data_IF_629811663189
#
_entry.id   IF_629811663189
#
_cell.length_a   1.000
_cell.length_b   1.000
_cell.length_c   1.000
_cell.angle_alpha   90.00
_cell.angle_beta   90.00
_cell.angle_gamma   90.00
#
_symmetry.space_group_name_H-M   'P 1'
#
loop_
_entity.id
_entity.type
_entity.pdbx_description
1 polymer ?
#
# COMPACT_ATOMS: atom_id res chain seq x y z
N UNK A 1 -25.85 -7.49 2.76
CA UNK A 1 -24.51 -6.90 2.51
C UNK A 1 -24.25 -5.99 1.10
N UNK A 2 -23.83 -5.08 1.48
CA UNK A 2 -23.76 -3.76 0.52
C UNK A 2 -23.37 -3.97 -0.21
N UNK A 3 -21.84 -4.50 -0.01
CA UNK A 3 -20.61 -4.87 -0.76
C UNK A 3 -19.36 -5.73 -0.12
N UNK A 4 -19.50 -6.92 -0.98
CA UNK A 4 -17.62 -7.90 -0.88
C UNK A 4 -16.66 -7.42 -1.57
N UNK A 5 -15.97 -6.89 -0.73
CA UNK A 5 -14.52 -6.60 -1.42
C UNK A 5 -13.74 -7.66 -0.56
N UNK A 6 -12.62 -8.32 -1.80
CA UNK A 6 -11.51 -9.37 -1.83
C UNK A 6 -10.42 -8.25 -2.07
N UNK A 7 -9.18 -8.80 -0.84
CA UNK A 7 -7.26 -8.47 -1.50
C UNK A 7 -7.26 -9.56 -1.43
N UNK A 8 -6.23 -9.75 -2.27
CA UNK A 8 -5.03 -10.82 -2.62
C UNK A 8 -3.90 -10.73 -2.17
N UNK A 9 -3.67 -10.45 -0.61
CA UNK A 9 -3.27 -10.58 0.65
C UNK A 9 -1.83 -8.93 0.16
N UNK A 10 -1.29 -8.75 1.62
CA UNK A 10 0.06 -7.97 1.86
C UNK A 10 0.89 -8.50 2.01
N UNK A 11 2.63 -8.57 0.74
CA UNK A 11 3.25 -9.56 1.06
C UNK A 11 4.37 -8.57 0.49
N UNK A 12 5.83 -8.57 0.65
CA UNK A 12 6.62 -8.16 0.25
C UNK A 12 7.90 -9.29 0.21
N UNK A 13 9.67 -9.72 -0.30
CA UNK A 13 10.48 -9.75 -0.38
C UNK A 13 11.25 -8.97 0.56
N UNK A 14 12.95 -9.80 0.62
CA UNK A 14 13.61 -9.24 1.75
C UNK A 14 14.01 -7.84 0.42
N UNK A 15 14.58 -8.55 -0.82
CA UNK A 15 14.97 -7.61 -1.87
C UNK A 15 14.23 -6.29 -1.96
N UNK A 16 13.03 -6.11 -2.11
CA UNK A 16 12.19 -5.28 -2.41
C UNK A 16 11.96 -4.44 -1.02
N UNK A 17 11.99 -5.28 -0.08
CA UNK A 17 12.10 -4.08 1.39
C UNK A 17 13.28 -3.96 1.63
N UNK A 18 14.40 -4.77 1.43
CA UNK A 18 15.90 -3.30 1.24
C UNK A 18 16.06 -1.86 0.03
N UNK A 19 15.11 -2.55 -0.89
CA UNK A 19 15.56 -1.32 -1.28
C UNK A 19 14.28 -0.51 -1.05
N UNK A 20 13.13 -0.28 -0.52
CA UNK A 20 12.26 0.41 0.04
C UNK A 20 13.20 1.16 1.29
N UNK A 21 14.07 0.32 2.18
CA UNK A 21 14.72 0.95 3.08
C UNK A 21 16.13 1.84 2.29
N UNK A 22 16.70 1.65 1.36
CA UNK A 22 17.18 2.76 0.39
C UNK A 22 16.79 3.96 -0.10
N UNK A 23 15.19 3.81 -0.51
CA UNK A 23 14.84 4.69 -1.36
C UNK A 23 14.09 5.62 0.19
N UNK A 24 13.82 5.23 1.15
CA UNK A 24 13.18 5.49 2.16
C UNK A 24 14.46 6.61 3.01
N UNK A 25 15.48 5.92 3.18
CA UNK A 25 16.99 6.84 3.73
C UNK A 25 17.40 7.65 2.57
N UNK A 26 17.44 7.09 1.38
CA UNK A 26 17.62 8.84 0.52
C UNK A 26 16.90 9.59 0.37
N UNK A 27 15.02 9.54 0.22
CA UNK A 27 14.64 10.70 0.27
C UNK A 27 14.50 11.29 1.51
N UNK A 28 14.31 10.69 2.58
CA UNK A 28 13.70 10.97 3.91
C UNK A 28 15.13 10.91 5.33
N UNK A 29 15.62 10.42 4.80
CA UNK A 29 16.71 9.98 6.24
C UNK A 29 16.20 9.47 7.21
N UNK A 30 15.77 8.16 7.02
CA UNK A 30 14.40 7.57 7.78
C UNK A 30 14.68 6.00 7.05
N UNK A 31 14.98 5.22 7.85
CA UNK A 31 15.46 3.56 7.84
C UNK A 31 13.51 2.50 8.41
N UNK A 32 13.11 2.65 7.57
CA UNK A 32 12.27 1.63 7.23
C UNK A 32 12.20 0.71 7.96
N UNK A 33 10.83 -0.08 9.01
CA UNK A 33 11.09 -1.59 9.60
C UNK A 33 9.47 -2.05 9.24
N UNK A 34 8.41 -1.53 8.90
CA UNK A 34 7.23 -1.61 9.11
C UNK A 34 7.10 -2.99 7.82
N UNK A 35 7.96 -2.74 7.34
CA UNK A 35 7.99 -3.71 5.62
C UNK A 35 8.07 -5.37 6.12
N UNK A 36 9.26 -5.10 7.23
CA UNK A 36 9.46 -6.82 7.36
C UNK A 36 8.16 -7.49 8.31
N UNK A 37 7.68 -6.86 8.63
CA UNK A 37 5.80 -7.37 8.98
C UNK A 37 5.47 -7.77 7.83
N UNK A 38 5.37 -7.81 7.07
CA UNK A 38 5.18 -8.68 5.29
C UNK A 38 5.76 -10.25 5.01
N UNK A 39 6.78 -10.12 5.39
CA UNK A 39 7.97 -11.29 5.19
C UNK A 39 7.16 -12.43 5.11
N UNK A 40 6.02 -12.69 5.38
CA UNK A 40 4.95 -14.14 5.91
C UNK A 40 4.41 -14.72 4.54
N UNK A 41 4.79 -14.52 3.25
CA UNK A 41 4.53 -14.98 2.72
C UNK A 41 5.12 -16.15 1.93
N UNK A 42 3.68 -17.55 1.98
CA UNK A 42 4.16 -18.85 1.70
C UNK A 42 3.80 -19.84 0.58
N UNK A 43 3.89 -19.03 -0.42
CA UNK A 43 3.47 -19.23 -1.99
C UNK A 43 2.34 -19.56 -2.12
N UNK A 44 1.63 -19.49 -2.97
CA UNK A 44 0.52 -19.80 -3.32
C UNK A 44 0.35 -20.79 -4.83
N UNK A 45 -0.76 -21.53 -4.65
CA UNK A 45 -1.34 -21.94 -6.00
C UNK A 45 -2.51 -21.43 -6.87
N UNK A 46 -1.50 -20.37 -7.38
CA UNK A 46 -1.67 -19.33 -8.28
C UNK A 46 -3.03 -19.94 -9.64
N UNK A 47 -3.14 -21.23 -9.65
CA UNK A 47 -3.49 -21.38 -11.26
C UNK A 47 -4.97 -21.78 -9.63
N UNK A 48 -5.19 -22.00 -8.94
CA UNK A 48 -6.40 -22.60 -8.25
C UNK A 48 -7.43 -21.01 -7.71
N UNK A 49 -6.17 -20.01 -7.45
CA UNK A 49 -6.39 -18.93 -7.10
C UNK A 49 -7.38 -18.23 -8.41
N UNK A 50 -6.70 -18.13 -9.39
CA UNK A 50 -7.54 -18.12 -11.11
C UNK A 50 -8.73 -18.37 -11.35
N UNK A 51 -8.73 -19.56 -10.94
CA UNK A 51 -9.79 -20.68 -10.59
C UNK A 51 -11.19 -19.75 -10.07
N UNK A 52 -10.80 -19.75 -8.83
CA UNK A 52 -11.75 -19.57 -7.71
C UNK A 52 -12.02 -17.91 -8.05
N UNK A 53 -11.18 -16.73 -8.44
CA UNK A 53 -11.60 -15.52 -8.47
C UNK A 53 -12.67 -15.45 -9.98
N UNK A 54 -11.74 -16.18 -11.20
CA UNK A 54 -13.05 -16.34 -12.02
C UNK A 54 -14.58 -16.99 -11.81
N UNK A 55 -14.13 -17.80 -11.00
CA UNK A 55 -15.99 -18.49 -10.39
C UNK A 55 -16.64 -17.43 -9.62
N UNK A 56 -16.19 -16.67 -8.55
CA UNK A 56 -16.44 -15.48 -7.91
C UNK A 56 -17.46 -14.82 -9.15
N UNK A 57 -16.01 -13.85 -9.91
CA UNK A 57 -16.68 -12.86 -10.78
C UNK A 57 -17.68 -13.33 -11.87
N UNK A 58 -18.21 -14.53 -11.90
CA UNK A 58 -18.92 -15.37 -13.16
C UNK A 58 -20.22 -15.25 -12.52
N UNK A 59 -20.29 -15.69 -10.89
CA UNK A 59 -21.54 -15.51 -10.76
C UNK A 59 -22.30 -14.42 -10.03
N UNK A 60 -23.89 -14.82 -10.02
CA UNK A 60 -24.84 -13.57 -9.88
C UNK A 60 -24.67 -13.52 -8.36
N UNK A 61 -24.04 -12.25 -7.81
CA UNK A 61 -24.49 -12.00 -6.34
C UNK A 61 -25.77 -10.89 -6.49
N UNK A 62 -26.34 -10.89 -5.46
CA UNK A 62 -27.35 -9.89 -4.64
C UNK A 62 -26.57 -8.89 -4.13
N UNK A 63 -24.86 -8.75 -4.55
CA UNK A 63 -24.48 -7.79 -3.91
C UNK A 63 -23.71 -7.22 -4.71
N UNK A 64 -23.02 -6.37 -5.16
CA UNK A 64 -21.54 -6.06 -5.84
C UNK A 64 -20.32 -6.70 -5.01
N UNK A 65 -19.09 -7.30 -5.58
CA UNK A 65 -18.21 -7.83 -5.48
C UNK A 65 -17.23 -7.30 -6.36
N UNK A 66 -16.36 -6.84 -5.63
CA UNK A 66 -15.12 -6.27 -6.13
C UNK A 66 -13.70 -6.95 -5.16
N UNK A 67 -12.65 -6.95 -6.67
CA UNK A 67 -11.18 -7.49 -6.06
C UNK A 67 -10.46 -6.37 -6.26
N UNK A 68 -9.41 -5.98 -5.42
CA UNK A 68 -8.42 -5.21 -5.16
C UNK A 68 -7.06 -5.88 -4.79
N UNK A 69 -6.07 -5.44 -6.08
CA UNK A 69 -6.65 -4.85 -7.29
C UNK A 69 -7.40 -5.51 -8.28
N UNK A 70 -8.04 -5.00 -9.05
CA UNK A 70 -9.22 -5.95 -10.15
C UNK A 70 -7.81 -6.69 -11.32
N UNK A 71 -7.05 -7.28 -10.90
CA UNK A 71 -6.09 -7.92 -11.72
C UNK A 71 -6.72 -9.03 -13.24
N UNK A 72 -6.40 -8.90 -14.16
CA UNK A 72 -6.83 -9.70 -15.02
C UNK A 72 -6.41 -10.88 -14.65
N UNK A 73 -6.59 -11.81 -15.11
CA UNK A 73 -6.64 -13.36 -14.91
C UNK A 73 -5.12 -13.46 -15.58
N UNK A 74 -4.82 -13.24 -16.37
CA UNK A 74 -3.07 -13.43 -16.48
C UNK A 74 -1.64 -12.81 -15.70
N UNK A 75 -2.47 -11.73 -14.98
CA UNK A 75 -1.71 -10.96 -14.01
C UNK A 75 -1.58 -11.30 -12.43
N UNK A 76 -2.64 -12.43 -12.61
CA UNK A 76 -2.70 -12.87 -10.81
C UNK A 76 -1.78 -13.61 -10.70
N UNK A 77 -1.00 -14.54 -11.50
CA UNK A 77 0.65 -14.84 -11.41
C UNK A 77 1.54 -14.22 -11.08
N UNK A 78 1.94 -13.25 -11.70
CA UNK A 78 2.56 -11.72 -11.58
C UNK A 78 3.02 -11.22 -10.70
N UNK A 79 1.34 -11.27 -9.87
CA UNK A 79 0.98 -10.37 -8.81
C UNK A 79 1.85 -11.61 -7.16
N UNK A 80 1.94 -12.59 -7.37
CA UNK A 80 2.39 -13.68 -6.06
C UNK A 80 4.08 -13.18 -6.80
N UNK A 81 4.51 -13.38 -7.85
CA UNK A 81 5.96 -13.66 -7.83
C UNK A 81 6.73 -12.53 -7.93
N UNK A 82 6.65 -11.25 -8.50
CA UNK A 82 7.13 -10.18 -8.40
C UNK A 82 6.36 -9.24 -7.56
N UNK A 83 6.87 -8.67 -6.41
CA UNK A 83 6.33 -8.03 -5.44
C UNK A 83 6.74 -6.90 -5.72
N UNK A 84 7.39 -6.15 -6.59
CA UNK A 84 7.44 -5.32 -7.50
C UNK A 84 6.84 -4.67 -8.34
N UNK A 85 5.97 -5.77 -9.12
CA UNK A 85 5.04 -5.16 -9.92
C UNK A 85 4.01 -4.11 -9.81
N UNK A 86 3.26 -3.18 -10.61
CA UNK A 86 2.75 -2.18 -10.08
C UNK A 86 0.86 -2.46 -10.78
N UNK A 87 0.77 -3.53 -12.00
CA UNK A 87 -0.21 -3.91 -12.65
C UNK A 87 -0.65 -2.36 -13.03
N UNK A 88 -0.40 -1.20 -13.31
CA UNK A 88 -0.49 0.27 -13.95
C UNK A 88 -1.20 0.91 -12.76
N UNK A 89 -0.75 0.99 -11.93
CA UNK A 89 -0.95 1.80 -10.83
C UNK A 89 0.57 2.61 -10.44
N UNK A 90 0.42 3.99 -10.64
CA UNK A 90 1.81 4.93 -10.58
C UNK A 90 1.48 5.44 -9.85
N UNK A 91 0.91 6.07 -9.42
CA UNK A 91 0.25 7.61 -8.35
C UNK A 91 -0.53 7.69 -7.10
N UNK A 92 -0.07 7.68 -6.29
CA UNK A 92 -0.79 7.83 -5.10
C UNK A 92 -1.26 8.99 -4.54
N UNK A 93 -2.74 9.23 -4.23
CA UNK A 93 -3.52 10.52 -3.77
C UNK A 93 -3.69 10.41 -2.23
N UNK A 94 -3.65 9.09 -1.72
CA UNK A 94 -3.82 9.31 -0.10
C UNK A 94 -3.26 10.79 0.76
N UNK A 95 -2.05 10.65 0.28
CA UNK A 95 -1.59 11.30 1.36
C UNK A 95 -2.13 13.45 1.08
N UNK A 96 -2.97 13.37 0.08
CA UNK A 96 -3.01 14.70 0.34
C UNK A 96 -5.07 14.64 0.44
N UNK A 97 -5.89 13.39 0.60
CA UNK A 97 -6.76 13.27 1.08
C UNK A 97 -7.42 12.94 2.37
N UNK A 98 -6.43 12.03 3.04
CA UNK A 98 -6.22 10.99 4.06
C UNK A 98 -4.97 11.59 5.21
N UNK A 99 -4.87 11.37 6.27
CA UNK A 99 -3.93 11.47 7.28
C UNK A 99 -4.34 10.54 8.28
N UNK A 100 -3.18 9.56 8.64
CA UNK A 100 -3.34 8.80 9.64
C UNK A 100 -2.49 8.65 10.86
N UNK A 101 -3.74 8.65 11.88
CA UNK A 101 -3.21 8.58 13.16
C UNK A 101 -2.97 7.65 13.70
N UNK A 102 -2.13 7.11 14.74
CA UNK A 102 -1.35 5.92 15.32
C UNK A 102 -1.93 6.05 16.62
N UNK A 103 -2.17 4.29 17.46
CA UNK A 103 -2.68 4.42 18.67
C UNK A 103 -1.40 5.16 19.36
N UNK A 104 -0.57 6.02 19.32
CA UNK A 104 0.23 6.55 20.40
C UNK A 104 -0.22 7.89 19.99
N UNK A 105 -1.01 8.61 18.80
CA UNK A 105 -0.68 9.67 18.74
C UNK A 105 -0.17 10.24 17.74
N UNK A 106 1.14 9.28 17.05
CA UNK A 106 1.69 9.98 15.83
C UNK A 106 1.23 9.98 14.80
N UNK A 107 1.42 11.05 13.86
CA UNK A 107 0.52 11.22 12.44
C UNK A 107 1.35 10.71 11.20
N UNK A 108 1.08 10.16 11.05
CA UNK A 108 1.92 9.37 9.58
C UNK A 108 1.24 9.77 8.13
N UNK A 109 1.96 9.88 7.00
CA UNK A 109 1.66 9.51 5.81
C UNK A 109 0.84 8.54 5.19
N UNK A 110 0.98 7.18 5.98
CA UNK A 110 0.65 6.33 4.84
C UNK A 110 -0.03 4.82 6.05
N UNK A 111 -0.74 4.34 5.91
CA UNK A 111 -1.66 3.58 6.96
C UNK A 111 -0.76 2.01 7.05
N UNK A 112 -0.58 1.77 5.82
CA UNK A 112 0.48 0.14 6.18
C UNK A 112 2.03 0.58 6.20
N UNK A 113 2.41 1.17 6.08
CA UNK A 113 3.98 1.89 6.17
C UNK A 113 3.79 3.22 6.83
N UNK A 114 3.35 3.05 8.41
CA UNK A 114 3.59 4.31 8.94
C UNK A 114 4.85 4.97 9.31
N UNK A 115 6.38 4.41 8.42
CA UNK A 115 7.86 4.66 9.46
C UNK A 115 7.85 6.01 9.13
N UNK A 116 7.23 6.88 8.13
CA UNK A 116 7.57 8.22 8.09
C UNK A 116 6.46 9.51 9.00
N UNK A 117 6.93 9.16 10.15
CA UNK A 117 6.38 10.33 11.26
C UNK A 117 6.28 11.49 10.85
N UNK A 118 5.68 12.33 10.85
CA UNK A 118 5.12 13.86 10.25
C UNK A 118 5.37 14.38 11.79
N UNK A 119 4.63 14.14 12.99
CA UNK A 119 4.30 14.84 13.79
C UNK A 119 3.10 13.82 15.09
N UNK A 120 3.35 14.63 16.21
CA UNK A 120 2.23 13.80 17.07
C UNK A 120 1.23 14.71 17.45
N UNK A 121 -0.27 14.26 17.92
CA UNK A 121 -1.56 15.13 17.87
C UNK A 121 -1.24 15.32 19.43
N UNK A 122 -0.67 15.10 20.08
CA UNK A 122 -0.16 15.34 21.21
C UNK A 122 0.42 16.69 22.11
N UNK A 123 1.06 16.68 20.60
CA UNK A 123 1.94 18.06 20.96
C UNK A 123 1.57 18.88 19.89
N UNK A 124 0.98 18.69 18.93
CA UNK A 124 0.97 19.68 17.97
C UNK A 124 -0.39 19.52 17.48
N UNK A 125 -1.25 20.47 16.90
CA UNK A 125 -2.73 20.33 16.31
C UNK A 125 -2.72 19.75 14.74
N UNK A 126 -3.95 18.98 14.32
CA UNK A 126 -3.70 17.81 12.93
C UNK A 126 -3.41 18.54 11.95
N UNK A 127 -4.01 19.95 12.17
CA UNK A 127 -3.63 21.07 10.91
C UNK A 127 -2.19 21.30 10.90
N UNK A 128 -1.48 21.63 11.63
CA UNK A 128 0.04 21.96 11.56
C UNK A 128 0.97 20.86 11.34
N UNK A 129 -0.04 19.73 11.62
CA UNK A 129 0.84 18.51 10.67
C UNK A 129 1.20 18.20 9.71
N UNK A 130 -0.42 18.59 9.44
CA UNK A 130 -0.52 18.01 7.84
C UNK A 130 -0.07 19.29 7.04
N UNK A 131 0.81 20.49 7.23
CA UNK A 131 1.50 21.77 6.80
C UNK A 131 2.44 22.12 7.09
N UNK A 132 3.18 20.84 7.88
CA UNK A 132 4.42 20.81 8.05
C UNK A 132 5.58 20.38 7.08
N UNK A 133 7.15 20.52 6.68
CA UNK A 133 7.60 20.80 6.34
C UNK A 133 8.10 19.23 5.92
N UNK A 134 8.18 18.08 7.02
CA UNK A 134 7.79 16.42 6.87
C UNK A 134 6.73 15.94 5.86
N UNK A 135 5.42 16.97 6.50
CA UNK A 135 4.48 16.01 5.27
C UNK A 135 4.05 16.28 3.98
N UNK A 136 4.78 18.20 3.78
CA UNK A 136 4.83 18.51 2.27
C UNK A 136 5.95 17.84 1.70
N UNK A 137 7.22 17.23 2.76
CA UNK A 137 8.17 16.79 1.86
C UNK A 137 8.00 15.09 0.82
N UNK A 138 7.08 14.52 1.69
CA UNK A 138 6.57 13.46 1.78
C UNK A 138 5.62 13.33 0.39
N UNK A 139 4.56 14.47 -0.03
CA UNK A 139 3.89 14.38 -0.66
C UNK A 139 4.50 15.20 -2.14
N UNK A 140 5.54 16.07 -1.63
CA UNK A 140 6.72 16.15 -2.98
C UNK A 140 7.14 15.50 -3.52
N UNK A 141 7.87 14.66 -2.92
CA UNK A 141 8.80 13.52 -3.26
C UNK A 141 8.04 12.26 -4.27
N UNK A 142 6.85 11.97 -3.71
CA UNK A 142 5.42 10.99 -4.28
C UNK A 142 5.54 11.57 -5.62
N UNK A 143 5.10 13.36 -5.70
CA UNK A 143 5.11 14.17 -7.28
C UNK A 143 6.29 13.71 -7.95
N UNK A 144 7.53 14.17 -7.50
CA UNK A 144 8.19 14.18 -8.47
C UNK A 144 9.21 13.01 -8.73
N UNK A 145 8.82 12.32 -7.67
CA UNK A 145 10.22 10.84 -7.74
C UNK A 145 9.39 9.25 -7.67
N UNK A 146 7.77 9.54 -7.93
CA UNK A 146 6.68 8.40 -7.86
C UNK A 146 7.20 7.81 -6.66
N UNK A 147 6.16 6.45 -6.82
CA UNK A 147 5.88 5.95 -5.59
C UNK A 147 6.95 4.96 -5.15
N UNK A 148 7.20 4.62 -3.51
CA UNK A 148 8.37 4.16 -3.02
C UNK A 148 7.90 2.52 -3.52
N UNK A 149 9.00 1.79 -3.72
CA UNK A 149 9.11 -0.04 -3.42
C UNK A 149 8.07 -0.38 -3.23
N UNK A 150 7.89 -0.35 -1.90
CA UNK A 150 6.90 -0.80 -1.25
C UNK A 150 5.29 -0.72 -1.33
N UNK A 151 4.88 0.59 -2.04
CA UNK A 151 3.58 0.75 -2.53
C UNK A 151 3.18 0.09 -3.52
N UNK A 152 3.72 -1.08 -4.13
CA UNK A 152 3.11 -1.67 -5.04
C UNK A 152 2.45 -2.79 -4.87
N UNK A 153 2.21 -2.89 -3.67
CA UNK A 153 1.36 -3.70 -2.72
C UNK A 153 0.30 -3.33 -2.03
N UNK A 154 0.14 -1.61 -1.48
CA UNK A 154 -0.61 -1.10 -0.73
C UNK A 154 -2.31 -1.11 -1.41
N UNK A 155 -2.86 -1.55 -0.78
CA UNK A 155 -4.47 -1.26 -1.13
C UNK A 155 -5.01 0.35 -1.36
N UNK A 156 -4.72 1.17 -0.66
CA UNK A 156 -5.10 2.29 -0.46
C UNK A 156 -4.85 2.81 -1.91
N UNK A 157 -3.68 2.36 -2.73
CA UNK A 157 -3.45 3.00 -4.43
C UNK A 157 -4.19 2.09 -4.93
N UNK A 158 -4.50 0.99 -4.88
CA UNK A 158 -5.37 -0.10 -6.02
C UNK A 158 -7.14 0.06 -5.66
N UNK A 159 -7.35 0.16 -4.63
CA UNK A 159 -8.75 0.26 -4.44
C UNK A 159 -9.13 1.83 -4.23
N UNK A 160 -8.79 2.42 -4.97
CA UNK A 160 -8.90 4.19 -5.17
C UNK A 160 -9.43 4.36 -6.37
#
# INVERSE_FOLDING_TARGET
IDLLTYYYSWFTNEEHGREHERVMQERFDVTPESWKGYLFFQGLDTNRLREEVRSIKARKWPFPVMFIPDLADGDIEGYFDDPSARFGYGECIQPWIVTEIMPNGDVATCRDYPDYVCGNIQQQSIMDIWNNDRYRKFRESLKKDGLMPICARCCGLMGW
#
